data_IF_631793479769
#
_entry.id   IF_631793479769
#
_cell.length_a   1.000
_cell.length_b   1.000
_cell.length_c   1.000
_cell.angle_alpha   90.00
_cell.angle_beta   90.00
_cell.angle_gamma   90.00
#
_symmetry.space_group_name_H-M   'P 1'
#
loop_
_entity.id
_entity.type
_entity.pdbx_description
1 polymer ?
#
# COMPACT_ATOMS: atom_id res chain seq x y z
N UNK A 1 17.07 -4.15 19.88
CA UNK A 1 16.11 -3.47 19.05
C UNK A 1 15.27 -3.98 18.63
N UNK A 2 14.44 -3.95 18.57
CA UNK A 2 13.17 -4.70 18.63
C UNK A 2 13.17 -5.37 16.74
N UNK A 3 13.75 -7.04 16.35
CA UNK A 3 13.59 -7.64 15.27
C UNK A 3 12.15 -7.36 13.88
N UNK A 4 11.16 -6.45 14.50
CA UNK A 4 9.85 -6.52 13.86
C UNK A 4 9.79 -5.34 13.25
N UNK A 5 9.04 -5.52 12.45
CA UNK A 5 9.07 -4.48 11.37
C UNK A 5 7.56 -4.26 11.78
N UNK A 6 7.39 -2.70 11.48
CA UNK A 6 5.91 -1.78 11.57
C UNK A 6 4.93 -2.46 11.03
N UNK A 7 3.91 -3.24 11.55
CA UNK A 7 3.09 -3.35 10.94
C UNK A 7 1.57 -2.16 10.77
N UNK A 8 1.68 -2.12 8.88
CA UNK A 8 0.80 -0.86 9.02
C UNK A 8 -0.59 -1.83 8.33
N UNK A 9 -1.74 -0.60 8.91
CA UNK A 9 -2.75 -0.58 7.99
C UNK A 9 -3.00 -0.32 7.04
N UNK A 10 -3.96 -0.50 6.28
CA UNK A 10 -3.92 -0.01 4.44
C UNK A 10 -4.17 1.22 4.34
N UNK A 11 -4.74 2.59 5.53
CA UNK A 11 -4.29 4.06 5.32
C UNK A 11 -3.00 4.25 6.15
N UNK A 12 -2.41 3.61 6.88
CA UNK A 12 -1.01 3.66 6.46
C UNK A 12 -0.33 3.83 5.64
N UNK A 13 -0.55 2.95 5.30
CA UNK A 13 0.35 2.04 3.67
C UNK A 13 0.41 3.21 2.56
N UNK A 14 -1.00 3.39 2.89
CA UNK A 14 -1.54 4.75 1.45
C UNK A 14 -0.77 5.83 2.00
N UNK A 15 -0.94 6.51 3.22
CA UNK A 15 -0.70 7.87 3.28
C UNK A 15 1.21 7.82 3.18
N UNK A 16 1.89 6.45 3.67
CA UNK A 16 3.34 6.60 4.05
C UNK A 16 3.73 6.11 1.80
N UNK A 17 2.81 5.88 1.19
CA UNK A 17 3.48 6.01 -0.01
C UNK A 17 3.24 6.82 -0.81
N UNK A 18 1.95 7.60 -0.39
CA UNK A 18 1.91 9.29 -0.92
C UNK A 18 2.95 9.94 -0.71
N UNK A 19 3.88 9.82 0.54
CA UNK A 19 5.12 10.87 0.88
C UNK A 19 6.17 10.58 0.36
N UNK A 20 6.36 9.28 -0.09
CA UNK A 20 7.03 8.41 -0.83
C UNK A 20 7.08 9.23 -2.09
N UNK A 21 6.01 8.55 -2.67
CA UNK A 21 5.73 9.53 -4.45
C UNK A 21 6.06 11.34 -4.84
N UNK A 22 5.58 11.96 -3.66
CA UNK A 22 5.61 13.30 -3.53
C UNK A 22 6.99 13.79 -3.62
N UNK A 23 7.83 13.28 -2.70
CA UNK A 23 9.18 13.76 -2.73
C UNK A 23 9.95 13.64 -3.82
N UNK A 24 9.42 12.08 -4.22
CA UNK A 24 10.49 12.22 -5.80
C UNK A 24 10.03 12.88 -6.97
N UNK A 25 8.41 13.02 -7.10
CA UNK A 25 7.73 13.69 -8.41
C UNK A 25 7.00 14.94 -8.38
N UNK A 26 7.04 15.54 -7.23
CA UNK A 26 6.22 16.92 -6.59
C UNK A 26 7.60 17.54 -5.44
N UNK A 27 9.26 17.53 -5.66
CA UNK A 27 9.92 18.02 -4.45
C UNK A 27 9.63 19.74 -3.90
N UNK A 28 8.88 20.15 -5.30
CA UNK A 28 8.57 21.68 -4.95
C UNK A 28 7.35 21.64 -3.56
N UNK A 29 6.45 20.49 -3.71
CA UNK A 29 5.14 20.85 -2.86
C UNK A 29 5.73 20.38 -1.47
N UNK A 30 6.83 19.22 -1.26
CA UNK A 30 7.33 18.13 -0.69
C UNK A 30 8.51 19.17 0.39
N UNK A 31 8.65 19.03 2.26
CA UNK A 31 7.18 17.88 2.88
C UNK A 31 5.80 18.44 2.50
N UNK A 32 4.86 17.34 2.85
CA UNK A 32 3.45 17.06 2.77
C UNK A 32 2.85 18.20 3.81
N UNK A 33 1.81 19.19 3.43
CA UNK A 33 1.13 19.30 4.42
C UNK A 33 0.19 18.83 4.78
N UNK A 34 -0.81 18.46 5.38
CA UNK A 34 -2.40 17.83 5.88
C UNK A 34 -3.25 17.77 4.81
N UNK A 35 -3.40 18.78 4.04
CA UNK A 35 -4.25 18.88 3.04
C UNK A 35 -3.44 18.25 1.57
N UNK A 36 -2.45 18.69 1.12
CA UNK A 36 -1.87 17.77 -0.07
C UNK A 36 -1.28 16.44 0.57
N UNK A 37 -1.29 15.51 1.45
CA UNK A 37 -1.39 14.16 1.77
C UNK A 37 -2.40 13.92 1.80
N UNK A 38 -3.90 14.49 1.99
CA UNK A 38 -4.89 13.72 1.70
C UNK A 38 -5.39 13.86 0.22
N UNK A 39 -5.12 14.84 -0.05
CA UNK A 39 -5.19 14.95 -2.06
C UNK A 39 -4.57 14.05 -2.59
N UNK A 40 -2.81 13.61 -2.24
CA UNK A 40 -2.29 12.47 -2.74
C UNK A 40 -3.05 11.41 -2.64
N UNK A 41 -3.64 10.67 -1.36
CA UNK A 41 -4.26 9.58 -0.83
C UNK A 41 -5.34 9.24 -1.50
N UNK A 42 -5.95 10.27 -1.75
CA UNK A 42 -7.13 9.90 -2.64
C UNK A 42 -7.40 10.34 -4.36
N UNK A 43 -6.23 10.38 -4.84
CA UNK A 43 -6.22 10.43 -5.78
C UNK A 43 -6.48 9.27 -6.68
N UNK A 44 -7.29 9.29 -8.23
CA UNK A 44 -7.81 8.14 -8.63
C UNK A 44 -7.24 7.64 -9.84
N UNK A 45 -5.61 8.00 -9.66
CA UNK A 45 -4.69 7.23 -10.40
C UNK A 45 -3.88 7.09 -10.00
N UNK A 46 -3.11 6.12 -9.99
CA UNK A 46 -1.55 5.27 -9.25
C UNK A 46 -2.17 4.92 -8.10
N UNK A 47 -3.36 4.75 -7.72
CA UNK A 47 -3.68 4.11 -6.28
C UNK A 47 -4.66 2.98 -6.72
N UNK A 48 -4.38 1.70 -6.13
CA UNK A 48 -4.80 0.32 -6.27
C UNK A 48 -4.80 0.02 -4.75
N UNK A 49 -6.37 -0.16 -4.08
CA UNK A 49 -7.44 0.67 -4.52
C UNK A 49 -7.86 2.22 -4.70
N UNK A 50 -8.98 2.77 -5.01
CA UNK A 50 -8.98 3.98 -5.35
C UNK A 50 -9.50 4.35 -3.65
N UNK A 51 -9.04 5.09 -3.02
CA UNK A 51 -9.63 5.36 -1.27
C UNK A 51 -10.23 6.79 -1.63
N UNK A 52 -11.24 7.10 -0.59
CA UNK A 52 -11.77 8.27 -0.02
C UNK A 52 -12.06 8.72 0.97
N UNK A 53 -10.89 8.66 1.69
CA UNK A 53 -10.17 9.25 3.04
C UNK A 53 -10.30 10.81 3.42
N UNK A 54 -10.88 10.55 4.68
CA UNK A 54 -11.08 11.55 5.42
C UNK A 54 -10.12 12.78 6.20
N UNK A 55 -9.99 13.84 6.18
CA UNK A 55 -8.87 14.71 6.51
C UNK A 55 -8.57 14.09 7.88
N UNK A 56 -9.31 14.19 9.15
CA UNK A 56 -9.23 13.22 10.45
C UNK A 56 -8.65 11.97 10.72
N UNK A 57 -8.91 11.25 9.53
CA UNK A 57 -8.50 10.08 9.54
C UNK A 57 -6.81 10.02 9.03
N UNK A 58 -6.86 11.02 7.69
CA UNK A 58 -5.67 11.55 7.31
C UNK A 58 -4.36 11.76 8.31
N UNK A 59 -5.14 12.72 9.51
CA UNK A 59 -4.39 13.52 10.32
C UNK A 59 -3.97 12.21 11.23
N UNK A 60 -4.82 11.69 12.35
CA UNK A 60 -4.54 10.55 12.97
C UNK A 60 -3.48 9.61 12.15
N UNK A 61 -3.61 9.44 11.17
CA UNK A 61 -2.57 8.35 10.36
C UNK A 61 -1.16 8.99 10.39
N UNK A 62 -1.01 10.54 10.35
CA UNK A 62 0.43 10.67 9.94
C UNK A 62 0.54 10.88 11.31
N UNK A 63 -0.07 10.66 13.08
CA UNK A 63 0.49 11.05 14.13
C UNK A 63 0.64 9.44 14.68
N UNK A 64 0.25 8.17 14.01
CA UNK A 64 0.22 6.63 14.13
C UNK A 64 1.36 6.65 13.53
N UNK A 65 1.98 7.18 12.08
CA UNK A 65 3.26 6.91 11.49
C UNK A 65 4.03 7.75 11.94
N UNK A 66 4.26 8.60 12.45
CA UNK A 66 5.04 9.57 13.58
C UNK A 66 5.49 8.21 14.71
N UNK A 67 4.61 8.14 15.42
CA UNK A 67 5.39 7.04 16.78
C UNK A 67 5.27 6.03 16.53
N UNK A 68 5.05 5.24 14.68
CA UNK A 68 5.97 3.72 14.05
C UNK A 68 7.21 4.50 13.76
N UNK A 69 7.70 5.83 13.84
CA UNK A 69 8.91 6.33 13.46
C UNK A 69 9.37 6.12 11.50
N UNK A 70 7.87 6.16 10.95
CA UNK A 70 7.91 6.24 9.24
C UNK A 70 7.78 7.86 9.14
N UNK A 71 7.13 8.48 9.77
CA UNK A 71 6.78 9.94 9.62
C UNK A 71 7.68 10.60 10.52
N UNK A 72 8.09 11.97 9.86
CA UNK A 72 8.73 13.23 11.13
C UNK A 72 7.62 14.45 10.60
N UNK A 73 6.86 14.78 11.75
CA UNK A 73 6.68 16.45 11.41
C UNK A 73 7.72 17.47 11.31
N UNK A 74 7.52 17.97 10.38
CA UNK A 74 8.65 19.19 10.57
C UNK A 74 8.25 20.57 11.22
N UNK A 75 9.50 20.96 12.82
CA UNK A 75 8.94 22.20 13.32
C UNK A 75 9.20 23.66 12.75
N UNK A 76 8.82 24.17 12.80
CA UNK A 76 9.05 25.42 12.40
C UNK A 76 8.24 26.38 11.10
N UNK A 77 7.54 25.71 10.16
CA UNK A 77 6.81 26.37 9.38
C UNK A 77 5.55 26.26 9.93
N UNK A 78 4.75 27.51 9.50
CA UNK A 78 3.75 28.63 10.17
C UNK A 78 2.39 27.06 9.53
N UNK A 79 2.30 26.19 8.93
CA UNK A 79 1.39 25.08 8.47
C UNK A 79 2.65 23.85 8.61
N UNK A 80 1.90 22.76 9.87
CA UNK A 80 2.71 21.56 9.43
C UNK A 80 2.54 20.90 8.42
N UNK A 81 3.58 20.38 8.01
CA UNK A 81 4.25 19.71 7.31
C UNK A 81 5.21 17.88 7.55
N UNK A 82 4.73 17.10 6.67
CA UNK A 82 5.05 16.16 7.09
C UNK A 82 6.18 15.01 6.17
N UNK A 83 6.91 14.48 6.59
CA UNK A 83 8.36 13.77 5.57
C UNK A 83 8.56 12.16 6.17
N UNK A 84 8.36 11.78 5.09
CA UNK A 84 8.57 10.18 5.22
C UNK A 84 9.98 9.61 6.12
N UNK A 85 10.34 9.39 7.13
CA UNK A 85 11.68 8.63 7.26
C UNK A 85 12.28 7.09 6.68
N UNK A 86 11.51 6.59 5.56
CA UNK A 86 12.16 5.14 5.40
C UNK A 86 13.38 5.13 4.69
N UNK A 87 13.95 5.92 3.99
CA UNK A 87 15.23 5.99 3.38
C UNK A 87 16.41 6.22 4.44
N UNK A 88 15.43 6.68 5.82
CA UNK A 88 16.86 7.20 6.79
C UNK A 88 16.35 5.65 8.09
N UNK A 89 15.37 5.29 8.01
CA UNK A 89 15.55 4.43 9.52
C UNK A 89 15.35 2.52 8.64
N UNK A 90 15.30 2.81 7.29
CA UNK A 90 15.69 1.45 7.08
C UNK A 90 17.46 1.17 5.55
N UNK A 91 17.58 2.63 5.77
CA UNK A 91 18.62 2.92 5.22
C UNK A 91 18.70 2.19 3.89
N UNK A 92 17.77 2.99 3.14
CA UNK A 92 17.09 2.37 1.51
C UNK A 92 18.07 3.58 0.80
N UNK A 93 18.63 2.58 -0.60
CA UNK A 93 18.85 3.55 -1.59
C UNK A 93 17.15 4.43 -2.23
N UNK A 94 17.85 5.45 -2.72
CA UNK A 94 16.26 5.76 -4.14
C UNK A 94 15.71 4.89 -4.34
N UNK A 95 16.31 4.17 -5.21
CA UNK A 95 15.36 3.08 -6.12
C UNK A 95 14.47 2.40 -5.32
N UNK A 96 15.11 1.83 -4.10
CA UNK A 96 14.67 0.81 -2.99
C UNK A 96 13.34 1.43 -2.82
N UNK A 97 13.17 2.46 -2.22
CA UNK A 97 12.56 3.34 -1.51
C UNK A 97 11.26 3.91 -2.58
N UNK A 98 11.66 3.89 -3.53
CA UNK A 98 10.94 3.79 -4.82
C UNK A 98 9.91 3.19 -4.84
N UNK A 99 10.30 1.72 -5.08
CA UNK A 99 9.60 0.75 -4.90
C UNK A 99 8.87 0.13 -4.13
N UNK A 100 9.18 0.14 -2.74
CA UNK A 100 8.62 0.28 -1.71
C UNK A 100 7.17 1.49 -1.70
N UNK A 101 7.57 2.05 -2.18
CA UNK A 101 6.54 3.30 -2.14
C UNK A 101 5.68 2.54 -3.54
N UNK A 102 5.84 2.41 -4.63
CA UNK A 102 4.54 1.92 -5.43
C UNK A 102 4.14 0.52 -5.07
N UNK A 103 5.15 -0.19 -4.24
CA UNK A 103 4.37 -1.16 -3.85
C UNK A 103 3.42 -0.76 -2.49
N UNK A 104 3.24 0.05 -1.86
CA UNK A 104 2.76 0.39 -0.37
C UNK A 104 0.95 1.08 -1.53
N UNK A 105 1.33 1.74 -2.65
CA UNK A 105 0.48 2.46 -3.54
C UNK A 105 -0.59 1.27 -4.31
N UNK A 106 -0.16 0.44 -4.78
CA UNK A 106 -0.73 -0.43 -5.78
C UNK A 106 -0.48 -1.87 -5.66
N UNK A 107 0.17 -2.30 -4.30
CA UNK A 107 0.32 -3.59 -3.91
C UNK A 107 1.04 -4.79 -4.92
N UNK A 108 0.51 -5.83 -5.12
CA UNK A 108 1.89 -6.76 -5.91
C UNK A 108 1.88 -6.41 -7.33
N UNK A 109 3.31 -5.72 -7.75
CA UNK A 109 3.67 -6.14 -9.44
C UNK A 109 4.73 -6.70 -9.37
N UNK A 110 4.61 -6.63 -10.97
CA UNK A 110 5.67 -7.30 -11.87
C UNK A 110 7.29 -6.34 -11.77
N UNK A 111 8.36 -6.88 -12.12
CA UNK A 111 9.45 -6.21 -12.82
C UNK A 111 8.92 -5.55 -13.62
N UNK A 112 8.86 -5.97 -14.56
CA UNK A 112 8.10 -5.09 -15.95
C UNK A 112 7.36 -3.51 -15.41
N UNK A 113 6.38 -3.89 -14.22
CA UNK A 113 5.27 -2.88 -13.97
C UNK A 113 6.17 -1.54 -13.27
N UNK A 114 6.94 -2.50 -12.48
CA UNK A 114 7.85 -1.61 -11.28
C UNK A 114 8.76 -0.83 -11.68
N UNK A 115 9.39 -1.25 -12.91
CA UNK A 115 10.15 -0.49 -13.94
C UNK A 115 9.63 0.43 -14.21
N UNK A 116 8.80 0.43 -15.26
CA UNK A 116 7.81 1.45 -15.88
C UNK A 116 7.06 2.85 -14.88
N UNK A 117 6.87 2.28 -13.66
CA UNK A 117 6.34 2.70 -13.05
C UNK A 117 7.28 3.73 -12.14
N UNK A 118 8.26 3.19 -11.68
CA UNK A 118 9.61 4.17 -10.88
C UNK A 118 10.45 4.87 -11.81
N UNK A 119 9.76 4.86 -13.22
CA UNK A 119 11.47 5.56 -13.92
C UNK A 119 11.42 7.34 -13.51
N UNK A 120 10.12 7.66 -13.23
CA UNK A 120 10.18 8.82 -12.79
C UNK A 120 10.44 9.63 -11.32
N UNK A 121 10.48 8.12 -10.15
CA UNK A 121 10.81 8.31 -9.04
C UNK A 121 12.26 8.59 -9.16
N UNK A 122 13.18 7.20 -9.32
CA UNK A 122 14.68 7.13 -9.02
C UNK A 122 14.77 6.35 -10.55
N UNK A 123 16.18 6.67 -10.80
CA UNK A 123 16.68 6.07 -12.37
C UNK A 123 17.33 4.65 -11.74
N UNK A 124 16.57 3.85 -12.47
CA UNK A 124 17.23 2.69 -12.91
C UNK A 124 17.36 1.50 -13.98
N UNK A 125 18.87 1.69 -14.21
CA UNK A 125 19.05 1.53 -15.48
C UNK A 125 18.90 0.58 -16.47
N UNK A 126 18.28 -0.93 -15.94
CA UNK A 126 17.76 -2.26 -16.20
C UNK A 126 16.57 -2.81 -15.82
N UNK A 127 16.11 -3.79 -16.18
CA UNK A 127 15.53 -4.86 -15.76
C UNK A 127 16.37 -5.48 -14.11
N UNK A 128 17.64 -5.62 -14.41
CA UNK A 128 18.38 -6.23 -13.78
C UNK A 128 18.64 -5.74 -12.88
N UNK A 129 18.94 -4.52 -13.22
CA UNK A 129 19.11 -3.53 -12.29
C UNK A 129 17.82 -3.76 -10.85
N UNK A 130 17.27 -3.61 -11.54
CA UNK A 130 15.75 -3.50 -10.67
C UNK A 130 15.57 -4.98 -9.60
N UNK A 131 15.58 -5.85 -10.19
CA UNK A 131 15.86 -7.37 -10.30
C UNK A 131 16.76 -7.36 -8.82
N UNK A 132 18.32 -6.66 -8.66
CA UNK A 132 19.11 -6.74 -7.90
C UNK A 132 18.90 -5.84 -6.95
N UNK A 133 17.98 -4.49 -6.59
CA UNK A 133 17.51 -3.70 -5.81
C UNK A 133 16.24 -4.52 -5.17
N UNK A 134 15.43 -5.49 -5.65
CA UNK A 134 14.67 -6.46 -4.95
C UNK A 134 15.07 -7.81 -4.04
N UNK A 135 16.09 -7.90 -5.30
CA UNK A 135 17.12 -9.38 -4.40
C UNK A 135 17.26 -8.84 -2.98
N UNK A 136 18.09 -7.90 -2.81
CA UNK A 136 18.47 -7.17 -1.56
C UNK A 136 17.37 -6.55 -0.60
N UNK A 137 16.34 -6.03 -1.37
CA UNK A 137 15.39 -6.07 -0.51
C UNK A 137 14.49 -7.17 0.62
N UNK A 138 14.49 -7.84 -0.46
CA UNK A 138 14.18 -9.60 0.42
C UNK A 138 15.37 -10.00 1.03
N UNK A 139 16.74 -9.99 0.98
CA UNK A 139 17.73 -10.34 2.20
C UNK A 139 17.96 -9.89 2.69
N UNK A 140 16.93 -9.17 3.37
CA UNK A 140 17.57 -8.02 4.25
C UNK A 140 16.94 -8.96 5.51
N UNK A 141 17.27 -8.03 6.80
CA UNK A 141 16.53 -8.31 8.11
C UNK A 141 16.75 -7.35 9.06
N UNK A 142 15.53 -7.22 9.40
CA UNK A 142 13.94 -8.21 8.51
C UNK A 142 13.59 -7.88 7.27
N UNK A 143 12.88 -8.54 5.96
CA UNK A 143 13.00 -8.46 4.86
C UNK A 143 11.78 -7.83 4.63
N UNK A 144 11.84 -6.44 3.13
CA UNK A 144 11.01 -5.43 3.58
C UNK A 144 10.22 -5.72 2.42
N UNK A 145 10.55 -6.85 1.20
CA UNK A 145 9.64 -7.36 0.34
C UNK A 145 9.73 -9.19 0.45
N UNK A 146 8.92 -9.29 -0.43
CA UNK A 146 8.54 -10.86 -1.15
C UNK A 146 8.17 -10.93 -2.47
N UNK A 147 8.87 -12.30 -2.91
CA UNK A 147 8.64 -12.37 -4.00
C UNK A 147 7.48 -13.67 -4.07
N UNK A 148 6.49 -13.23 -4.88
CA UNK A 148 5.14 -14.59 -4.88
C UNK A 148 5.07 -15.01 -6.28
N UNK A 149 5.54 -16.51 -6.60
CA UNK A 149 5.47 -17.19 -7.53
C UNK A 149 4.09 -16.60 -8.11
N UNK A 150 4.26 -16.73 -10.02
CA UNK A 150 3.49 -16.56 -10.79
C UNK A 150 2.22 -17.65 -10.43
N UNK A 151 0.99 -17.51 -10.56
CA UNK A 151 0.18 -18.34 -10.35
C UNK A 151 -0.18 -18.72 -11.99
N UNK A 152 -1.02 -19.71 -11.94
CA UNK A 152 -1.86 -20.58 -12.76
C UNK A 152 -2.06 -19.37 -13.85
N UNK A 153 -1.39 -19.81 -15.65
CA UNK A 153 -1.75 -18.60 -16.34
C UNK A 153 -0.85 -17.56 -16.77
N UNK A 154 -0.22 -16.87 -15.44
CA UNK A 154 0.52 -15.98 -15.28
C UNK A 154 1.60 -16.14 -16.04
N UNK A 155 2.69 -15.23 -16.25
CA UNK A 155 4.39 -15.12 -17.38
C UNK A 155 4.70 -14.66 -16.13
N UNK A 156 4.75 -14.05 -15.19
CA UNK A 156 5.86 -13.57 -14.49
C UNK A 156 5.32 -13.62 -12.63
N UNK A 157 6.83 -13.57 -12.18
CA UNK A 157 6.02 -13.32 -10.55
C UNK A 157 5.79 -11.95 -10.35
N UNK A 158 5.66 -11.69 -9.07
CA UNK A 158 5.23 -10.54 -8.37
C UNK A 158 5.92 -10.29 -7.44
N UNK A 159 6.12 -9.04 -6.70
CA UNK A 159 6.84 -8.81 -5.41
C UNK A 159 5.72 -7.63 -4.58
N UNK A 160 5.52 -7.91 -2.81
CA UNK A 160 4.73 -7.37 -2.52
C UNK A 160 5.59 -6.84 -0.88
N UNK A 161 5.11 -5.84 -0.70
CA UNK A 161 6.15 -5.34 0.79
C UNK A 161 4.96 -6.11 1.78
N UNK A 162 6.16 -6.34 2.89
CA UNK A 162 5.98 -6.78 4.19
C UNK A 162 5.81 -5.59 5.14
N UNK A 163 5.44 -4.80 4.89
CA UNK A 163 5.12 -3.43 6.01
C UNK A 163 3.83 -3.66 6.43
N UNK A 164 3.03 -4.76 5.45
CA UNK A 164 1.45 -4.37 6.45
C UNK A 164 1.22 -6.28 6.68
N UNK A 165 2.57 -6.59 7.27
CA UNK A 165 2.26 -8.03 7.45
C UNK A 165 2.91 -8.97 6.84
N UNK A 166 2.63 -10.28 7.13
CA UNK A 166 2.84 -11.22 6.30
C UNK A 166 2.13 -11.51 5.48
N UNK A 167 2.54 -11.94 3.86
CA UNK A 167 1.95 -11.98 2.87
C UNK A 167 1.38 -13.57 2.48
N UNK A 168 0.39 -14.03 2.33
CA UNK A 168 -0.29 -15.08 2.33
C UNK A 168 0.01 -15.28 1.11
N UNK A 169 0.69 -15.57 0.03
CA UNK A 169 1.35 -16.37 -1.01
C UNK A 169 0.07 -17.67 -1.84
N UNK A 170 -0.06 -17.83 -0.92
CA UNK A 170 -1.50 -19.09 -1.05
C UNK A 170 -3.08 -18.75 -0.93
N UNK A 171 -2.94 -17.55 -0.50
CA UNK A 171 -4.61 -16.62 -0.39
C UNK A 171 -4.59 -16.03 -1.50
N UNK A 172 -3.66 -15.33 -1.65
CA UNK A 172 -3.51 -14.49 -3.08
C UNK A 172 -3.83 -15.08 -4.67
N UNK A 173 -3.34 -16.31 -4.56
CA UNK A 173 -3.02 -17.09 -5.99
C UNK A 173 -4.61 -17.81 -5.80
N UNK A 174 -5.48 -17.45 -4.96
CA UNK A 174 -6.52 -18.07 -4.73
C UNK A 174 -7.54 -17.42 -4.83
N UNK A 175 -7.34 -15.98 -4.21
CA UNK A 175 -7.99 -14.89 -4.76
C UNK A 175 -8.37 -14.32 -6.11
N UNK A 176 -7.24 -14.53 -7.09
CA UNK A 176 -7.36 -14.14 -7.95
C UNK A 176 -7.89 -14.77 -8.76
N UNK A 177 -7.92 -16.43 -9.15
CA UNK A 177 -8.26 -17.50 -9.34
C UNK A 177 -9.59 -17.60 -9.50
N UNK A 178 -10.43 -16.94 -8.87
CA UNK A 178 -11.62 -16.25 -9.11
C UNK A 178 -11.67 -15.26 -9.94
N UNK A 179 -12.84 -15.50 -10.85
CA UNK A 179 -12.74 -14.09 -11.86
C UNK A 179 -13.45 -13.44 -11.44
N UNK A 180 -12.86 -12.12 -11.85
CA UNK A 180 -13.93 -11.16 -11.35
C UNK A 180 -15.09 -10.93 -11.77
N UNK A 181 -16.37 -11.23 -10.83
CA UNK A 181 -17.64 -11.65 -10.81
C UNK A 181 -18.17 -10.21 -11.38
N UNK A 182 -18.84 -9.70 -12.53
CA UNK A 182 -19.13 -8.03 -13.49
C UNK A 182 -19.98 -7.32 -12.02
N UNK A 183 -19.36 -6.27 -11.76
CA UNK A 183 -20.43 -5.08 -10.57
C UNK A 183 -21.90 -5.43 -10.12
N UNK A 184 -22.92 -6.26 -11.51
CA UNK A 184 -24.17 -6.53 -11.59
C UNK A 184 -23.97 -8.23 -10.77
N UNK A 185 -23.02 -8.95 -10.74
CA UNK A 185 -23.42 -10.13 -10.00
C UNK A 185 -22.73 -10.17 -8.71
N UNK A 186 -21.99 -8.81 -8.69
CA UNK A 186 -21.96 -8.92 -7.05
C UNK A 186 -23.14 -7.81 -6.25
N UNK A 187 -23.76 -6.87 -6.75
CA UNK A 187 -24.88 -6.87 -6.59
C UNK A 187 -26.10 -7.67 -6.12
N UNK A 188 -26.28 -8.72 -7.29
CA UNK A 188 -27.61 -9.30 -7.21
C UNK A 188 -27.21 -10.57 -6.08
N UNK A 189 -25.56 -10.85 -5.51
CA UNK A 189 -25.27 -11.69 -4.97
C UNK A 189 -25.38 -10.66 -3.19
N UNK A 190 -25.52 -9.72 -3.09
CA UNK A 190 -25.24 -8.63 -2.39
C UNK A 190 -26.80 -8.61 -1.41
N UNK A 191 -27.16 -8.43 -3.07
CA UNK A 191 -29.39 -8.56 -2.19
C UNK A 191 -29.97 -9.66 -2.17
N UNK A 192 -29.43 -10.83 -2.69
CA UNK A 192 -29.95 -12.13 -1.86
C UNK A 192 -29.52 -12.28 -0.56
N UNK A 193 -27.97 -11.88 -0.35
CA UNK A 193 -27.54 -11.94 0.89
C UNK A 193 -28.25 -11.18 1.94
N UNK A 194 -28.66 -10.09 1.86
CA UNK A 194 -29.44 -8.92 2.34
C UNK A 194 -30.55 -9.31 2.82
N UNK A 195 -31.17 -10.17 1.86
CA UNK A 195 -32.65 -10.93 1.86
C UNK A 195 -32.38 -12.16 2.62
N UNK A 196 -31.47 -13.17 2.87
CA UNK A 196 -31.08 -13.99 3.18
C UNK A 196 -30.88 -14.04 4.95
N UNK A 197 -30.18 -12.56 5.08
CA UNK A 197 -29.55 -12.24 6.81
C UNK A 197 -31.61 -11.33 7.23
N UNK A 198 -32.27 -10.86 6.81
CA UNK A 198 -33.56 -10.52 6.61
C UNK A 198 -34.27 -11.69 7.39
N UNK A 199 -34.39 -12.60 6.46
CA UNK A 199 -35.18 -13.70 6.91
C UNK A 199 -34.45 -14.57 8.06
N UNK A 200 -33.44 -14.72 8.40
CA UNK A 200 -32.68 -15.06 9.14
C UNK A 200 -33.12 -14.34 10.71
N UNK A 201 -32.82 -13.31 10.11
CA UNK A 201 -33.15 -12.25 12.09
C UNK A 201 -34.46 -12.49 12.17
N UNK A 202 -35.85 -12.31 11.49
CA UNK A 202 -37.10 -12.75 11.83
C UNK A 202 -37.18 -13.67 12.47
N UNK A 203 -36.91 -14.84 12.25
CA UNK A 203 -37.18 -16.19 12.19
C UNK A 203 -36.10 -16.29 13.74
N UNK A 204 -34.89 -15.26 14.04
CA UNK A 204 -34.10 -15.49 15.35
C UNK A 204 -35.23 -14.75 16.44
N UNK A 205 -35.79 -13.69 15.89
CA UNK A 205 -37.06 -12.91 16.48
C UNK A 205 -38.20 -13.81 17.15
N UNK A 206 -38.49 -14.45 16.26
CA UNK A 206 -39.80 -15.59 16.44
C UNK A 206 -39.77 -16.75 17.32
N UNK A 207 -37.86 -17.03 17.46
CA UNK A 207 -37.63 -18.02 18.51
C UNK A 207 -37.19 -17.72 19.80
N UNK A 208 -37.26 -15.76 20.03
CA UNK A 208 -36.68 -15.35 21.06
C UNK A 208 -38.06 -14.72 21.71
N UNK A 209 -39.08 -14.96 21.35
CA UNK A 209 -40.54 -14.44 21.53
C UNK A 209 -41.10 -15.31 23.03
#
# INVERSE_FOLDING_TARGET
MSEELPILNPVEARVLGCLIEKKELTPDVYPLTLNAALAAANQKTAREPVMALEPTEVHRTLKLLEQKGLVRQMFGSRVERYEHQMAQRFSLTRPQTAVIGLLLLRGPQTVHELLARAERMARVSSIEDLRAELDMLIGRRPPLVQEIPRGPGQREDRFMHLLAGPVDVAALSMQRSVPALPASDLEARLEALEQEVAALRARLDALGA
#
